data_IF_571113188571
#
_entry.id   IF_571113188571
#
_cell.length_a   1.000
_cell.length_b   1.000
_cell.length_c   1.000
_cell.angle_alpha   90.00
_cell.angle_beta   90.00
_cell.angle_gamma   90.00
#
_symmetry.space_group_name_H-M   'P 1'
#
loop_
_entity.id
_entity.type
_entity.pdbx_description
1 polymer ?
#
# COMPACT_ATOMS: atom_id res chain seq x y z
N UNK A 1 -4.78 2.49 0.35
CA UNK A 1 -4.79 3.68 -0.50
C UNK A 1 -6.08 3.94 -1.33
N UNK A 2 -7.04 5.21 -1.62
CA UNK A 2 -8.13 5.30 -2.92
C UNK A 2 -9.32 5.33 -1.56
N UNK A 3 -9.38 5.68 -0.28
CA UNK A 3 -10.82 6.58 0.88
C UNK A 3 -11.42 7.08 0.29
N UNK A 4 -10.07 8.32 -0.08
CA UNK A 4 -10.94 9.58 -0.65
C UNK A 4 -10.94 9.58 -2.12
N UNK A 5 -12.28 9.33 -2.63
CA UNK A 5 -12.65 8.86 -3.88
C UNK A 5 -12.39 10.15 -5.06
N UNK A 6 -12.02 11.54 -4.80
CA UNK A 6 -11.68 12.60 -5.87
C UNK A 6 -10.49 12.52 -6.16
N UNK A 7 -9.64 12.02 -4.77
CA UNK A 7 -7.86 11.84 -4.98
C UNK A 7 -7.50 10.57 -5.80
N UNK A 8 -8.48 9.26 -6.18
CA UNK A 8 -8.63 8.07 -6.99
C UNK A 8 -9.89 8.10 -7.35
N UNK A 9 -10.57 8.54 -8.77
CA UNK A 9 -11.61 8.14 -9.28
C UNK A 9 -11.38 7.01 -9.70
N UNK A 10 -11.85 5.87 -9.75
CA UNK A 10 -11.70 4.09 -10.60
C UNK A 10 -12.30 4.65 -11.92
N UNK A 11 -13.15 5.76 -12.38
CA UNK A 11 -13.17 5.91 -13.43
C UNK A 11 -14.04 7.59 -13.90
N UNK A 12 -14.35 7.95 -14.82
CA UNK A 12 -15.01 8.93 -15.27
C UNK A 12 -16.06 8.72 -15.96
N UNK A 13 -17.35 9.62 -15.96
CA UNK A 13 -18.74 9.51 -16.29
C UNK A 13 -18.89 10.63 -17.42
N UNK A 14 -17.71 11.19 -17.87
CA UNK A 14 -18.07 12.55 -18.52
C UNK A 14 -16.42 12.66 -19.45
N UNK A 15 -16.50 13.05 -20.65
CA UNK A 15 -14.92 13.34 -21.11
C UNK A 15 -14.22 14.41 -20.82
N UNK A 16 -12.92 14.44 -21.39
CA UNK A 16 -12.15 15.63 -20.60
C UNK A 16 -12.34 16.52 -20.86
N UNK A 17 -12.44 18.13 -19.87
CA UNK A 17 -13.04 19.43 -20.61
C UNK A 17 -12.03 20.25 -22.29
N UNK A 18 -12.88 20.05 -22.81
CA UNK A 18 -12.11 20.68 -24.36
C UNK A 18 -11.58 22.15 -23.86
N UNK A 19 -12.12 22.79 -22.90
CA UNK A 19 -11.56 24.29 -22.80
C UNK A 19 -11.46 24.62 -21.59
N UNK A 20 -10.89 25.47 -21.26
CA UNK A 20 -9.94 26.32 -20.08
C UNK A 20 -11.48 27.20 -19.92
N UNK A 21 -12.55 26.62 -19.31
CA UNK A 21 -13.62 27.00 -18.47
C UNK A 21 -13.89 26.98 -17.05
N UNK A 22 -14.35 27.82 -16.27
CA UNK A 22 -14.43 26.90 -14.57
C UNK A 22 -15.51 26.17 -14.93
N UNK A 23 -15.09 25.11 -14.13
CA UNK A 23 -16.48 23.96 -14.19
C UNK A 23 -17.57 24.11 -12.64
N UNK A 24 -18.32 24.07 -12.48
CA UNK A 24 -18.53 24.14 -11.15
C UNK A 24 -19.20 22.83 -10.75
N UNK A 25 -19.36 22.66 -8.96
CA UNK A 25 -19.22 21.82 -8.47
C UNK A 25 -20.32 20.61 -8.61
N UNK A 26 -21.46 20.83 -9.59
CA UNK A 26 -22.45 20.02 -9.91
C UNK A 26 -21.97 19.42 -10.90
N UNK A 27 -21.50 19.88 -12.21
CA UNK A 27 -20.33 19.47 -12.97
C UNK A 27 -19.13 18.51 -12.64
N UNK A 28 -18.60 18.47 -11.67
CA UNK A 28 -17.86 18.26 -11.23
C UNK A 28 -17.68 17.06 -10.25
N UNK A 29 -19.27 16.80 -9.96
CA UNK A 29 -20.34 15.87 -9.23
C UNK A 29 -20.50 14.68 -10.49
N UNK A 30 -21.05 15.59 -11.38
CA UNK A 30 -21.79 14.83 -12.47
C UNK A 30 -20.47 14.08 -13.43
N UNK A 31 -19.19 14.09 -12.95
CA UNK A 31 -18.05 13.76 -13.76
C UNK A 31 -17.13 12.36 -13.17
N UNK A 32 -16.98 12.26 -12.24
CA UNK A 32 -17.02 11.65 -10.62
C UNK A 32 -17.61 10.60 -10.70
N UNK A 33 -17.45 9.38 -10.07
CA UNK A 33 -17.77 8.25 -10.48
C UNK A 33 -19.19 8.55 -9.44
N UNK A 34 -20.09 7.52 -9.34
CA UNK A 34 -21.67 7.68 -8.50
C UNK A 34 -21.19 6.34 -7.35
N UNK A 35 -22.21 6.69 -6.06
CA UNK A 35 -22.05 6.14 -5.12
C UNK A 35 -21.95 5.14 -5.05
N UNK A 36 -22.33 4.01 -6.26
CA UNK A 36 -22.81 2.81 -6.05
C UNK A 36 -21.01 1.94 -6.65
N UNK A 37 -20.96 3.04 -7.74
CA UNK A 37 -19.33 2.27 -8.38
C UNK A 37 -18.26 2.42 -7.02
N UNK A 38 -18.40 3.98 -6.39
CA UNK A 38 -17.50 4.15 -5.49
C UNK A 38 -17.28 3.63 -4.47
N UNK A 39 -18.30 3.03 -3.83
CA UNK A 39 -18.45 1.59 -2.45
C UNK A 39 -18.17 0.25 -2.92
N UNK A 40 -18.40 0.10 -4.48
CA UNK A 40 -18.33 -1.46 -4.84
C UNK A 40 -16.24 -1.18 -5.04
N UNK A 41 -15.89 -0.20 -5.21
CA UNK A 41 -14.03 0.05 -5.60
C UNK A 41 -13.93 -0.11 -3.97
N UNK A 42 -14.23 0.98 -3.20
CA UNK A 42 -13.79 1.03 -1.69
C UNK A 42 -13.54 -0.50 -1.02
N UNK A 43 -14.78 -1.17 -1.16
CA UNK A 43 -14.70 -2.48 -0.81
C UNK A 43 -13.54 -3.70 -1.37
N UNK A 44 -13.47 -3.36 -2.25
CA UNK A 44 -12.77 -4.17 -3.16
C UNK A 44 -11.16 -3.84 -2.75
N UNK A 45 -11.14 -2.31 -2.64
CA UNK A 45 -9.58 -2.01 -1.95
C UNK A 45 -9.70 -2.34 -0.50
N UNK A 46 -10.77 -1.90 0.22
CA UNK A 46 -10.42 -2.32 1.31
C UNK A 46 -10.11 -3.80 1.90
N UNK A 47 -10.53 -4.95 1.10
CA UNK A 47 -10.21 -6.46 0.85
C UNK A 47 -8.60 -6.95 0.80
N UNK A 48 -8.38 -5.91 -0.30
CA UNK A 48 -7.27 -6.14 -1.01
C UNK A 48 -5.91 -5.61 -0.27
N UNK A 49 -6.52 -4.46 0.79
CA UNK A 49 -5.58 -3.72 1.49
C UNK A 49 -5.19 -4.59 2.76
N UNK A 50 -6.39 -5.52 3.51
CA UNK A 50 -5.98 -5.79 4.49
C UNK A 50 -5.04 -7.33 4.72
N UNK A 51 -3.79 -6.57 5.63
CA UNK A 51 -2.92 -7.76 6.18
C UNK A 51 -3.50 -8.76 6.28
N UNK A 52 -3.16 -10.39 6.23
CA UNK A 52 -4.11 -11.49 6.30
C UNK A 52 -3.44 -11.37 7.86
N UNK A 53 -4.34 -12.22 8.24
CA UNK A 53 -3.61 -12.47 9.81
C UNK A 53 -2.51 -13.64 10.14
N UNK A 54 -1.95 -13.93 9.04
CA UNK A 54 -1.28 -14.72 9.32
C UNK A 54 -0.16 -14.59 8.29
N UNK A 55 0.25 -12.96 7.72
CA UNK A 55 0.98 -12.15 7.15
C UNK A 55 2.54 -12.23 7.82
N UNK A 56 3.51 -12.71 6.59
CA UNK A 56 4.92 -13.37 7.08
C UNK A 56 5.45 -12.03 6.86
N UNK A 57 6.41 -11.50 7.58
CA UNK A 57 7.27 -10.44 7.32
C UNK A 57 8.80 -10.61 6.30
N UNK A 58 9.20 -10.08 5.72
CA UNK A 58 9.91 -10.03 4.64
C UNK A 58 11.52 -10.99 5.26
N UNK A 59 11.94 -11.88 4.95
CA UNK A 59 13.13 -12.19 6.01
C UNK A 59 12.78 -13.44 7.39
N UNK A 60 11.49 -13.17 7.43
CA UNK A 60 11.05 -14.94 8.39
C UNK A 60 10.87 -15.46 7.44
N UNK A 61 10.93 -16.55 7.83
CA UNK A 61 10.92 -17.90 6.89
C UNK A 61 10.67 -18.91 7.98
N UNK A 62 9.64 -19.31 8.15
CA UNK A 62 8.75 -20.45 8.91
C UNK A 62 9.27 -21.88 8.60
N UNK A 63 9.26 -22.30 7.45
CA UNK A 63 9.71 -22.99 6.81
C UNK A 63 11.38 -23.48 7.19
N UNK A 64 11.93 -24.30 7.36
CA UNK A 64 13.59 -24.54 7.34
C UNK A 64 14.00 -25.17 6.48
N UNK A 65 13.66 -24.94 4.56
CA UNK A 65 13.99 -25.56 3.73
C UNK A 65 16.10 -25.51 3.96
N UNK A 66 16.39 -23.99 4.34
CA UNK A 66 17.95 -24.18 4.65
C UNK A 66 18.52 -24.62 5.63
N UNK A 67 18.87 -25.95 5.94
CA UNK A 67 19.64 -26.41 7.03
C UNK A 67 21.06 -26.25 7.21
N UNK A 68 21.64 -25.81 6.30
CA UNK A 68 22.90 -25.38 6.35
C UNK A 68 23.43 -24.37 6.91
N UNK A 69 24.42 -24.35 7.56
CA UNK A 69 24.88 -23.32 8.99
C UNK A 69 25.39 -21.93 7.84
N UNK A 70 25.69 -22.04 6.57
CA UNK A 70 26.08 -21.32 5.95
C UNK A 70 24.72 -20.32 5.07
N UNK A 71 24.14 -20.74 4.56
CA UNK A 71 22.62 -19.96 4.37
C UNK A 71 22.16 -19.57 5.34
N UNK A 72 21.76 -20.16 6.49
CA UNK A 72 21.23 -19.66 7.74
C UNK A 72 21.89 -18.10 8.56
N UNK A 73 23.43 -18.01 8.06
CA UNK A 73 24.35 -17.08 8.65
C UNK A 73 23.49 -15.86 7.72
N UNK A 74 23.68 -16.15 6.37
CA UNK A 74 23.41 -15.34 5.55
C UNK A 74 21.62 -14.76 5.50
N UNK A 75 20.94 -15.51 6.24
CA UNK A 75 19.17 -15.35 6.22
C UNK A 75 19.47 -14.51 7.65
N UNK A 76 20.42 -14.76 8.84
CA UNK A 76 20.52 -13.47 9.84
C UNK A 76 21.14 -12.11 9.07
N UNK A 77 22.32 -12.31 8.74
CA UNK A 77 22.92 -11.09 7.78
C UNK A 77 21.39 -10.47 7.24
N UNK A 78 20.93 -10.81 6.03
CA UNK A 78 19.63 -10.36 5.73
C UNK A 78 18.76 -9.63 6.90
N UNK A 79 17.95 -10.23 7.96
CA UNK A 79 17.38 -9.88 8.83
C UNK A 79 17.93 -8.43 9.90
N UNK A 80 19.07 -8.91 9.80
CA UNK A 80 19.66 -7.53 10.62
C UNK A 80 19.83 -6.31 9.45
N UNK A 81 20.02 -6.21 8.52
CA UNK A 81 19.80 -5.41 7.41
C UNK A 81 18.55 -4.75 7.52
N UNK A 82 17.48 -6.07 7.33
CA UNK A 82 15.99 -5.13 7.51
C UNK A 82 15.94 -4.05 8.91
N UNK A 83 16.35 -4.90 9.85
CA UNK A 83 16.47 -4.08 11.10
C UNK A 83 16.98 -2.84 11.17
N UNK A 84 17.74 -2.77 10.32
CA UNK A 84 18.59 -1.20 10.61
C UNK A 84 17.82 -0.57 9.80
N UNK A 85 17.51 -0.99 8.22
CA UNK A 85 16.36 0.14 7.02
C UNK A 85 14.75 0.44 8.43
N UNK A 86 14.53 -0.77 9.21
CA UNK A 86 13.40 0.01 9.53
C UNK A 86 13.68 1.03 10.80
N UNK A 87 14.21 0.92 11.32
CA UNK A 87 15.00 1.94 12.79
C UNK A 87 15.19 3.06 11.70
N UNK A 88 16.03 2.94 10.72
CA UNK A 88 16.11 4.36 9.65
C UNK A 88 14.66 4.71 9.10
N UNK A 89 14.04 4.05 8.53
CA UNK A 89 12.63 4.34 8.26
C UNK A 89 11.50 4.95 9.06
N UNK A 90 11.68 4.08 10.39
CA UNK A 90 11.03 5.06 11.84
C UNK A 90 12.01 6.46 12.08
N UNK A 91 12.87 6.67 12.44
CA UNK A 91 13.56 7.86 12.24
C UNK A 91 13.15 8.69 11.40
N UNK A 92 13.08 8.57 10.16
CA UNK A 92 12.33 9.13 9.23
C UNK A 92 11.18 10.09 9.61
N UNK A 93 10.40 9.27 9.83
CA UNK A 93 8.67 9.08 10.06
C UNK A 93 8.67 10.21 10.87
N UNK A 94 9.57 10.11 11.75
CA UNK A 94 9.43 11.05 12.91
C UNK A 94 9.15 12.34 12.85
N UNK A 95 9.62 12.69 11.97
CA UNK A 95 9.92 14.10 11.19
C UNK A 95 8.37 14.57 10.14
N UNK A 96 8.02 13.47 9.63
CA UNK A 96 6.85 13.72 8.86
C UNK A 96 5.36 13.76 9.16
N UNK A 97 4.92 15.34 8.50
CA UNK A 97 3.44 14.94 8.94
C UNK A 97 2.29 13.57 8.38
N UNK A 98 2.76 13.06 7.33
CA UNK A 98 2.40 12.09 6.77
C UNK A 98 3.48 10.65 6.32
N UNK A 99 3.91 10.11 7.90
CA UNK A 99 4.37 9.19 7.85
C UNK A 99 4.54 8.34 6.15
N UNK A 100 6.00 8.22 5.69
CA UNK A 100 5.86 6.60 4.61
C UNK A 100 6.01 5.47 5.00
N UNK A 101 4.75 4.47 4.99
CA UNK A 101 4.96 2.99 5.54
C UNK A 101 5.27 1.67 4.75
N UNK A 102 4.88 2.36 3.63
CA UNK A 102 4.40 0.95 2.66
C UNK A 102 5.36 0.26 2.53
N UNK A 103 7.05 0.51 2.57
CA UNK A 103 8.51 0.28 2.49
C UNK A 103 8.78 -0.40 3.96
N UNK A 104 7.69 -0.34 4.87
CA UNK A 104 8.47 -0.45 6.05
C UNK A 104 8.69 -1.89 6.47
N UNK A 105 9.67 -2.86 6.73
CA UNK A 105 10.10 -4.12 6.30
C UNK A 105 9.18 -5.15 7.57
N UNK A 106 8.75 -4.94 8.33
CA UNK A 106 7.81 -5.32 9.40
C UNK A 106 6.32 -5.69 8.22
N UNK A 107 5.82 -4.67 7.19
CA UNK A 107 4.78 -4.32 7.03
C UNK A 107 4.78 -4.95 5.23
N UNK A 108 6.06 -5.59 4.95
CA UNK A 108 6.31 -6.36 3.49
C UNK A 108 5.99 -7.86 3.75
N UNK A 109 4.72 -8.17 2.95
CA UNK A 109 5.08 -9.93 2.65
C UNK A 109 6.36 -10.50 2.30
N UNK A 110 6.58 -11.98 2.73
CA UNK A 110 7.66 -12.49 1.78
C UNK A 110 7.04 -13.07 0.24
N UNK A 111 5.91 -12.75 -0.02
CA UNK A 111 5.39 -13.19 -1.20
C UNK A 111 3.76 -12.60 -1.58
N UNK A 112 3.35 -12.81 -2.74
CA UNK A 112 1.55 -12.43 -2.98
C UNK A 112 1.27 -13.07 -2.62
N UNK A 113 -0.39 -12.68 -1.53
CA UNK A 113 -0.76 -13.66 -1.04
C UNK A 113 -2.29 -13.25 -1.02
N UNK A 114 -2.34 -12.13 -1.44
CA UNK A 114 -3.59 -11.08 -1.54
C UNK A 114 -4.16 -10.56 -2.65
#
# INVERSE_FOLDING_TARGET
MGAFMPNLPSSMRKPPPQEKAAVTLEEFLDIVPEMNVTSRVLSVLWVLRNEAFDMRPLGYYDEEHFVEEAPQQLIRAFQEQLACISKAIERRNESLTLPYTYLYPPNIENSTTI
#
